data_IF_143966665199
#
_entry.id   IF_143966665199
#
_cell.length_a   1.000
_cell.length_b   1.000
_cell.length_c   1.000
_cell.angle_alpha   90.00
_cell.angle_beta   90.00
_cell.angle_gamma   90.00
#
_symmetry.space_group_name_H-M   'P 1'
#
loop_
_entity.id
_entity.type
_entity.pdbx_description
1 polymer ?
#
# COMPACT_ATOMS: atom_id res chain seq x y z
N UNK A 1 19.81 -15.96 2.25
CA UNK A 1 20.83 -15.56 3.10
C UNK A 1 21.44 -17.15 3.01
N UNK A 2 20.31 -18.15 3.55
CA UNK A 2 21.19 -19.75 4.02
C UNK A 2 20.67 -20.52 2.79
N UNK A 3 20.82 -20.31 1.59
CA UNK A 3 20.57 -21.07 0.37
C UNK A 3 21.46 -22.25 0.50
N UNK A 4 21.57 -23.57 0.22
CA UNK A 4 22.75 -24.66 0.35
C UNK A 4 23.48 -24.24 -1.03
N UNK A 5 23.03 -23.59 -2.55
CA UNK A 5 23.95 -23.58 -3.05
C UNK A 5 23.95 -22.10 -3.16
N UNK A 6 25.74 -21.41 -3.24
CA UNK A 6 26.12 -20.37 -2.67
C UNK A 6 26.09 -19.25 -3.90
N UNK A 7 25.59 -19.83 -4.75
CA UNK A 7 25.54 -19.09 -6.03
C UNK A 7 23.27 -18.15 -6.12
N UNK A 8 23.25 -18.85 -5.19
CA UNK A 8 21.55 -18.55 -5.15
C UNK A 8 21.23 -17.84 -3.92
N UNK A 9 22.42 -17.51 -3.00
CA UNK A 9 22.05 -16.62 -2.33
C UNK A 9 22.35 -15.23 -2.58
N UNK A 10 21.31 -14.15 -2.08
CA UNK A 10 21.58 -13.03 -2.30
C UNK A 10 23.27 -12.05 -1.95
N UNK A 11 23.50 -11.28 -3.02
CA UNK A 11 24.72 -10.61 -2.34
C UNK A 11 24.41 -9.37 -1.60
N UNK A 12 25.13 -8.71 -0.41
CA UNK A 12 24.79 -8.11 0.71
C UNK A 12 24.37 -6.73 0.07
N UNK A 13 24.47 -6.34 -1.54
CA UNK A 13 23.97 -5.16 -1.45
C UNK A 13 21.98 -5.38 -2.13
N UNK A 14 21.80 -6.85 -2.25
CA UNK A 14 20.81 -7.35 -2.60
C UNK A 14 19.76 -7.13 -1.16
N UNK A 15 20.70 -7.66 0.06
CA UNK A 15 20.27 -7.62 1.47
C UNK A 15 19.86 -6.51 1.85
N UNK A 16 21.04 -5.56 1.52
CA UNK A 16 20.92 -3.87 2.34
C UNK A 16 19.51 -3.23 1.49
N UNK A 17 19.09 -3.57 0.32
CA UNK A 17 18.21 -3.28 -0.45
C UNK A 17 16.67 -3.81 0.05
N UNK A 18 16.65 -4.83 1.10
CA UNK A 18 15.37 -5.76 1.14
C UNK A 18 14.49 -4.92 2.05
N UNK A 19 12.95 -5.08 1.88
CA UNK A 19 12.16 -4.38 2.83
C UNK A 19 12.41 -4.69 4.14
N UNK A 20 13.11 -5.28 4.59
CA UNK A 20 13.30 -5.44 6.05
C UNK A 20 13.88 -4.66 6.68
N UNK A 21 14.99 -3.72 5.67
CA UNK A 21 15.55 -2.28 6.44
C UNK A 21 15.02 -1.15 5.99
N UNK A 22 13.82 -1.32 5.22
CA UNK A 22 12.88 -0.07 4.91
C UNK A 22 12.60 1.08 6.20
N UNK A 23 13.11 1.79 6.11
CA UNK A 23 11.87 2.94 6.98
C UNK A 23 10.67 3.32 7.21
N UNK A 24 9.88 3.29 7.48
CA UNK A 24 8.92 3.70 6.95
C UNK A 24 7.89 4.41 6.39
N UNK A 25 8.71 5.41 6.24
CA UNK A 25 8.55 6.34 4.76
C UNK A 25 8.74 5.58 3.26
N UNK A 26 10.22 4.88 3.60
CA UNK A 26 10.10 3.88 2.09
C UNK A 26 9.10 2.97 2.36
N UNK A 27 8.78 2.02 2.69
CA UNK A 27 7.71 1.08 2.83
C UNK A 27 5.97 1.82 2.46
N UNK A 28 6.05 2.75 2.93
CA UNK A 28 4.85 4.02 2.39
C UNK A 28 4.50 3.99 0.75
N UNK A 29 5.81 4.51 0.46
CA UNK A 29 6.27 5.32 -0.52
C UNK A 29 6.27 4.00 -1.74
N UNK A 30 6.73 2.95 -1.48
CA UNK A 30 6.54 2.14 -2.01
C UNK A 30 4.93 0.81 -2.27
N UNK A 31 4.41 1.43 -1.44
CA UNK A 31 2.95 1.14 -1.54
C UNK A 31 2.34 1.82 -2.15
N UNK A 32 2.55 3.33 -2.15
CA UNK A 32 2.05 3.95 -3.36
C UNK A 32 2.52 3.96 -4.19
N UNK A 33 3.59 3.18 -5.13
CA UNK A 33 4.07 3.69 -6.22
C UNK A 33 3.63 2.31 -6.94
N UNK A 34 3.34 1.63 -6.00
CA UNK A 34 2.95 -0.11 -6.66
C UNK A 34 0.94 0.18 -6.60
N UNK A 35 0.89 1.00 -6.10
CA UNK A 35 -0.87 1.36 -6.39
C UNK A 35 -0.92 1.88 -7.94
N UNK A 36 -0.16 3.04 -7.94
CA UNK A 36 -0.05 3.65 -9.21
C UNK A 36 0.20 2.88 -10.72
N UNK A 37 1.07 1.79 -9.82
CA UNK A 37 1.65 1.16 -11.55
C UNK A 37 0.54 -0.07 -11.55
N UNK A 38 -0.13 -0.73 -10.62
CA UNK A 38 -1.38 -1.30 -11.32
C UNK A 38 -2.34 -1.12 -11.29
N UNK A 39 -2.86 0.27 -11.13
CA UNK A 39 -4.11 1.22 -11.36
C UNK A 39 -4.28 0.76 -12.97
N UNK A 40 -3.19 0.79 -13.58
CA UNK A 40 -3.19 1.06 -15.48
C UNK A 40 -2.90 -0.17 -15.66
N UNK A 41 -3.10 -1.77 -14.74
CA UNK A 41 -3.39 -2.44 -15.04
C UNK A 41 -4.43 -3.08 -15.11
N UNK A 42 -4.78 -4.10 -16.63
CA UNK A 42 -6.46 -4.69 -16.53
C UNK A 42 -6.39 -6.16 -15.78
N UNK A 43 -7.40 -6.24 -15.43
CA UNK A 43 -8.00 -7.21 -14.18
C UNK A 43 -7.44 -8.81 -14.58
N UNK A 44 -7.27 -8.92 -15.94
CA UNK A 44 -6.68 -10.30 -16.17
C UNK A 44 -4.75 -10.56 -16.40
N UNK A 45 -4.09 -9.14 -16.35
CA UNK A 45 -3.04 -9.41 -16.12
C UNK A 45 -2.47 -10.49 -14.94
N UNK A 46 -1.04 -11.13 -15.50
CA UNK A 46 -0.11 -12.22 -14.48
C UNK A 46 -0.56 -11.69 -13.61
N UNK A 47 0.51 -9.94 -13.55
CA UNK A 47 0.82 -9.47 -11.94
C UNK A 47 -0.35 -9.44 -11.33
N UNK A 48 -1.79 -9.07 -11.70
CA UNK A 48 -2.99 -8.87 -10.89
C UNK A 48 -3.35 -10.03 -10.20
N UNK A 49 -3.42 -11.13 -11.13
CA UNK A 49 -3.63 -12.54 -10.21
C UNK A 49 -2.93 -13.26 -9.17
N UNK A 50 -1.49 -12.88 -9.53
CA UNK A 50 -0.24 -13.19 -8.53
C UNK A 50 -0.58 -12.11 -7.35
N UNK A 51 -0.48 -10.93 -7.65
CA UNK A 51 -0.91 -10.00 -6.31
C UNK A 51 -2.66 -11.10 -5.41
N UNK A 52 -3.11 -11.64 -6.14
CA UNK A 52 -4.37 -11.96 -5.54
C UNK A 52 -4.69 -13.41 -5.20
N UNK A 53 -3.32 -13.89 -5.33
CA UNK A 53 -3.44 -15.17 -5.16
C UNK A 53 -3.31 -16.07 -3.74
N UNK A 54 -2.32 -14.97 -3.16
CA UNK A 54 -2.23 -15.33 -1.52
C UNK A 54 -2.58 -14.29 -0.86
N UNK A 55 -3.38 -13.29 -1.37
CA UNK A 55 -3.77 -12.38 -0.22
C UNK A 55 -4.51 -12.53 1.22
N UNK A 56 -4.91 -13.85 0.81
CA UNK A 56 -5.84 -14.56 1.90
C UNK A 56 -4.71 -15.12 3.52
N UNK A 57 -3.43 -14.73 3.18
CA UNK A 57 -2.06 -14.83 4.47
C UNK A 57 -1.98 -13.42 5.11
N UNK A 58 -2.67 -12.32 4.29
CA UNK A 58 -2.26 -11.18 5.00
C UNK A 58 -3.50 -10.46 5.48
N UNK A 59 -4.58 -10.73 5.19
CA UNK A 59 -5.97 -9.71 5.21
C UNK A 59 -6.90 -10.98 4.20
N UNK A 60 -8.54 -11.00 5.46
CA UNK A 60 -9.26 -11.70 5.30
C UNK A 60 -10.18 -10.91 3.99
N UNK A 61 -11.10 -10.07 4.68
CA UNK A 61 -11.80 -8.86 4.46
C UNK A 61 -11.30 -7.60 5.34
N UNK A 62 -10.46 -6.79 4.58
CA UNK A 62 -9.73 -5.85 4.86
C UNK A 62 -10.96 -4.59 5.51
N UNK A 63 -11.35 -4.43 5.03
CA UNK A 63 -12.55 -3.27 5.09
C UNK A 63 -13.50 -3.47 6.84
N UNK A 64 -13.31 -5.12 6.89
CA UNK A 64 -13.93 -5.06 8.34
C UNK A 64 -13.03 -5.36 9.51
N UNK A 65 -11.59 -5.08 9.24
CA UNK A 65 -10.57 -5.20 9.91
C UNK A 65 -10.10 -3.59 10.39
N UNK A 66 -10.67 -2.81 9.51
CA UNK A 66 -10.24 -1.62 10.17
C UNK A 66 -11.63 -0.90 10.97
N UNK A 67 -10.96 0.07 12.05
CA UNK A 67 -12.17 0.88 12.83
C UNK A 67 -13.22 1.86 11.83
N UNK A 68 -14.59 1.23 12.49
CA UNK A 68 -15.56 2.14 11.94
C UNK A 68 -15.83 3.31 11.67
N UNK A 69 -15.01 4.24 12.56
CA UNK A 69 -14.92 5.70 11.70
C UNK A 69 -14.12 5.67 10.74
N UNK A 70 -12.90 4.92 10.31
CA UNK A 70 -11.93 5.13 9.23
C UNK A 70 -12.44 4.48 7.88
N UNK A 71 -13.24 3.19 8.20
CA UNK A 71 -14.20 2.56 7.20
C UNK A 71 -15.20 3.48 6.78
N UNK A 72 -15.74 4.42 7.36
CA UNK A 72 -16.85 5.23 7.33
C UNK A 72 -16.47 6.18 6.42
N UNK A 73 -15.20 7.15 6.39
CA UNK A 73 -14.40 8.04 5.90
C UNK A 73 -14.05 7.73 4.40
N UNK A 74 -13.64 6.21 4.01
CA UNK A 74 -13.32 5.89 2.89
C UNK A 74 -14.45 5.17 2.04
N UNK A 75 -15.40 4.41 3.08
CA UNK A 75 -16.49 4.45 1.55
C UNK A 75 -17.59 5.54 1.22
N UNK A 76 -17.22 6.67 1.95
CA UNK A 76 -17.93 8.33 1.65
C UNK A 76 -17.43 8.59 0.55
N UNK A 77 -15.96 8.09 -0.01
CA UNK A 77 -15.35 8.74 -0.71
C UNK A 77 -15.06 8.14 -2.44
N UNK A 78 -15.08 6.87 -2.16
CA UNK A 78 -15.17 5.72 -2.66
C UNK A 78 -15.78 4.35 -2.42
N UNK A 79 -16.66 3.72 -3.37
CA UNK A 79 -16.28 2.69 -2.99
C UNK A 79 -15.73 1.15 -3.25
N UNK A 80 -14.75 0.24 -2.20
CA UNK A 80 -13.94 -0.76 -2.32
C UNK A 80 -14.25 -2.13 -2.20
N UNK A 81 -13.70 -2.68 -3.32
CA UNK A 81 -13.56 -4.48 -3.42
C UNK A 81 -12.75 -4.93 -2.23
N UNK A 82 -13.03 -6.03 -1.70
CA UNK A 82 -12.14 -6.76 -1.00
C UNK A 82 -10.96 -7.33 -1.47
N UNK A 83 -10.10 -6.89 -2.56
CA UNK A 83 -9.02 -7.25 -3.05
C UNK A 83 -7.43 -6.22 -2.75
N UNK A 84 -6.56 -6.46 -3.04
CA UNK A 84 -5.26 -5.85 -2.94
C UNK A 84 -5.57 -4.34 -3.50
N UNK A 85 -6.11 -4.56 -4.46
CA UNK A 85 -5.48 -3.45 -5.50
C UNK A 85 -6.52 -2.10 -5.03
N UNK A 86 -7.51 -2.85 -4.43
CA UNK A 86 -8.56 -1.59 -3.89
C UNK A 86 -7.76 -1.18 -1.98
N UNK A 87 -7.58 -2.19 -1.51
CA UNK A 87 -6.62 -1.99 -0.37
C UNK A 87 -5.54 -1.29 -0.50
N UNK A 88 -4.66 -1.16 -1.57
CA UNK A 88 -3.36 -0.34 -1.84
C UNK A 88 -3.96 0.92 -1.94
N UNK A 89 -4.90 1.09 -3.16
CA UNK A 89 -5.66 2.15 -3.55
C UNK A 89 -6.21 3.10 -2.28
N UNK A 90 -6.87 2.62 -1.47
CA UNK A 90 -7.04 2.87 -0.35
C UNK A 90 -5.93 3.83 0.48
N UNK A 91 -5.48 3.07 0.81
CA UNK A 91 -4.02 3.23 1.64
C UNK A 91 -3.24 4.88 1.05
N UNK A 92 -3.36 4.79 -0.81
CA UNK A 92 -2.45 5.80 -1.46
C UNK A 92 -3.66 6.95 -1.05
N UNK A 93 -5.22 6.54 -1.23
CA UNK A 93 -5.91 8.03 -1.44
C UNK A 93 -6.02 8.66 0.32
N UNK A 94 -6.12 7.60 1.01
CA UNK A 94 -6.00 7.91 2.57
C UNK A 94 -5.07 9.28 2.99
N UNK A 95 -3.24 8.70 2.27
CA UNK A 95 -2.38 9.38 2.29
C UNK A 95 -2.25 10.34 1.75
N UNK A 96 -3.33 10.78 0.42
CA UNK A 96 -3.22 12.27 -0.26
C UNK A 96 -3.97 13.00 0.35
N UNK A 97 -5.16 12.40 1.20
CA UNK A 97 -5.92 13.32 1.77
C UNK A 97 -5.47 14.05 3.26
N UNK A 98 -4.61 13.06 3.63
CA UNK A 98 -3.42 13.44 5.12
C UNK A 98 -3.16 14.86 5.07
N UNK A 99 -2.20 14.74 3.50
CA UNK A 99 -1.40 16.06 3.11
C UNK A 99 -2.64 16.96 3.00
N UNK A 100 -3.67 16.83 2.00
CA UNK A 100 -4.30 17.89 1.78
C UNK A 100 -4.73 18.40 3.37
N UNK A 101 -5.73 17.48 4.20
CA UNK A 101 -6.20 18.18 5.19
C UNK A 101 -4.70 19.33 6.19
N UNK A 102 -3.63 18.46 6.16
CA UNK A 102 -2.73 19.34 6.76
C UNK A 102 -2.27 20.42 6.07
N UNK A 103 -2.06 20.74 4.59
CA UNK A 103 -2.50 22.14 3.96
C UNK A 103 -3.78 23.02 4.09
N UNK A 104 -4.38 22.59 4.14
CA UNK A 104 -5.67 23.11 4.36
C UNK A 104 -5.45 23.49 6.04
N UNK A 105 -5.65 22.77 7.16
CA UNK A 105 -5.00 23.40 8.47
C UNK A 105 -4.12 24.43 8.33
N UNK A 106 -3.09 24.17 7.92
CA UNK A 106 -2.32 24.94 7.54
C UNK A 106 -2.29 26.17 7.44
N UNK A 107 -3.04 26.26 5.91
CA UNK A 107 -3.72 27.87 5.70
C UNK A 107 -4.76 28.43 6.66
N UNK A 108 -5.13 27.89 7.24
CA UNK A 108 -6.09 28.78 8.34
C UNK A 108 -5.37 29.55 9.21
N UNK A 109 -4.19 28.53 9.64
CA UNK A 109 -3.15 29.03 10.32
C UNK A 109 -2.39 30.63 10.10
N UNK A 110 -2.33 30.69 8.69
CA UNK A 110 -1.49 31.86 8.64
C UNK A 110 -2.36 32.82 8.37
N UNK A 111 -3.26 33.09 8.52
CA UNK A 111 -4.90 33.77 8.65
C UNK A 111 -5.25 34.42 10.42
N UNK A 112 -4.22 33.84 10.99
CA UNK A 112 -4.49 34.51 12.11
C UNK A 112 -3.16 34.99 12.58
#
# INVERSE_FOLDING_TARGET
MLRPEAARRPTASAIASHPLFWEPSKQLQFLMEVSDWIEKKEPRDPVMRRLEWRRNLVFTNWLDQLDEPLRLDLLKQRQYMNNVRDLLRAIRNKKHHYQANIFKLNKFLYFI
#
